data_IF_105301307893
#
_entry.id   IF_105301307893
#
_cell.length_a   1.000
_cell.length_b   1.000
_cell.length_c   1.000
_cell.angle_alpha   90.00
_cell.angle_beta   90.00
_cell.angle_gamma   90.00
#
_symmetry.space_group_name_H-M   'P 1'
#
loop_
_entity.id
_entity.type
_entity.pdbx_description
1 polymer ?
#
# COMPACT_ATOMS: atom_id res chain seq x y z
N UNK A 1 6.59 16.36 24.09
CA UNK A 1 6.77 16.02 22.75
C UNK A 1 6.92 15.28 22.31
N UNK A 2 6.36 14.00 21.44
CA UNK A 2 7.56 12.77 21.62
C UNK A 2 8.06 13.08 20.22
N UNK A 3 9.32 12.36 20.31
CA UNK A 3 10.83 12.45 19.01
C UNK A 3 9.56 11.96 17.84
N UNK A 4 8.82 11.16 17.75
CA UNK A 4 8.22 10.75 16.73
C UNK A 4 7.39 12.00 15.79
N UNK A 5 6.27 12.21 16.58
CA UNK A 5 5.62 13.12 16.90
C UNK A 5 6.03 14.47 15.14
N UNK A 6 7.47 14.82 16.37
CA UNK A 6 8.24 16.22 15.97
C UNK A 6 8.92 15.23 14.10
N UNK A 7 9.39 14.37 14.12
CA UNK A 7 9.50 14.01 13.14
C UNK A 7 9.12 13.99 12.04
N UNK A 8 7.40 13.55 11.68
CA UNK A 8 6.80 13.17 10.86
C UNK A 8 5.78 14.25 10.84
N UNK A 9 5.72 15.58 11.56
CA UNK A 9 5.32 16.72 11.68
C UNK A 9 3.61 16.68 12.35
N UNK A 10 3.18 15.47 12.57
CA UNK A 10 2.10 14.99 13.24
C UNK A 10 0.94 15.99 13.84
N UNK A 11 1.71 16.79 14.65
CA UNK A 11 1.13 18.17 15.34
C UNK A 11 0.95 19.01 14.49
N UNK A 12 1.06 19.26 13.30
CA UNK A 12 0.78 20.30 12.45
C UNK A 12 -1.05 19.71 11.63
N UNK A 13 -0.90 18.60 11.77
CA UNK A 13 -1.81 17.79 10.75
C UNK A 13 -3.29 17.36 11.50
N UNK A 14 -3.58 17.94 12.53
CA UNK A 14 -4.71 17.33 13.44
C UNK A 14 -4.92 15.96 13.53
N UNK A 15 -3.92 14.76 13.17
CA UNK A 15 -4.33 13.83 13.06
C UNK A 15 -3.44 12.94 14.59
N UNK A 16 -3.52 11.67 14.58
CA UNK A 16 -3.02 11.15 15.99
C UNK A 16 -2.07 9.92 15.41
N UNK A 17 -0.80 9.62 16.07
CA UNK A 17 -0.08 8.41 16.03
C UNK A 17 -0.89 7.53 15.54
N UNK A 18 -2.06 6.72 16.39
CA UNK A 18 -2.55 5.77 16.04
C UNK A 18 -3.27 5.49 14.99
N UNK A 19 -3.96 6.56 14.31
CA UNK A 19 -4.53 7.01 13.12
C UNK A 19 -3.72 6.93 11.86
N UNK A 20 -2.20 7.03 11.74
CA UNK A 20 -1.30 7.42 11.01
C UNK A 20 -0.72 6.03 10.97
N UNK A 21 -0.63 5.09 11.76
CA UNK A 21 -0.33 3.73 12.14
C UNK A 21 -1.60 2.69 10.95
N UNK A 22 -2.77 3.04 11.39
CA UNK A 22 -3.88 2.07 10.94
C UNK A 22 -4.02 2.70 9.64
N UNK A 23 -4.01 4.27 9.28
CA UNK A 23 -4.09 4.56 7.72
C UNK A 23 -3.14 3.60 6.69
N UNK A 24 -1.72 3.43 7.44
CA UNK A 24 -0.62 2.95 6.53
C UNK A 24 -0.47 1.46 6.59
N UNK A 25 -1.17 0.31 7.71
CA UNK A 25 -1.63 -0.86 7.57
C UNK A 25 -2.30 -0.85 7.08
N UNK A 26 -4.11 0.00 6.49
CA UNK A 26 -4.75 -0.03 5.61
C UNK A 26 -4.04 0.18 3.96
N UNK A 27 -3.67 0.95 3.61
CA UNK A 27 -2.60 1.21 2.51
C UNK A 27 -1.77 0.37 1.87
N UNK A 28 -1.27 -0.19 3.14
CA UNK A 28 0.05 -1.37 2.92
C UNK A 28 -0.93 -2.66 2.15
N UNK A 29 -1.80 -3.12 2.99
CA UNK A 29 -2.61 -4.17 2.86
C UNK A 29 -3.49 -4.23 1.27
N UNK A 30 -3.63 -2.84 1.30
CA UNK A 30 -4.42 -2.66 -0.09
C UNK A 30 -3.39 -2.81 -1.49
N UNK A 31 -2.70 -2.62 -1.49
CA UNK A 31 -1.33 -2.55 -2.43
C UNK A 31 -1.09 -3.67 -2.54
N UNK A 32 -0.67 -4.59 -1.04
CA UNK A 32 -0.58 -6.08 -1.09
C UNK A 32 -1.50 -6.97 -1.95
N UNK A 33 -2.84 -6.62 -1.28
CA UNK A 33 -3.48 -7.26 -2.59
C UNK A 33 -4.14 -7.05 -3.83
N UNK A 34 -3.10 -5.65 -4.17
CA UNK A 34 -3.25 -5.29 -5.86
C UNK A 34 -1.99 -6.48 -5.89
N UNK A 35 -1.31 -6.67 -5.93
CA UNK A 35 -0.12 -7.44 -6.65
C UNK A 35 0.03 -9.00 -6.63
N UNK A 36 -1.60 -9.46 -5.76
CA UNK A 36 -1.39 -10.77 -5.87
C UNK A 36 -2.76 -10.90 -6.63
N UNK A 37 -3.86 -9.92 -6.77
CA UNK A 37 -5.08 -10.14 -7.21
C UNK A 37 -5.19 -9.93 -8.28
N UNK A 38 -4.44 -9.39 -9.24
CA UNK A 38 -4.51 -8.64 -10.20
C UNK A 38 -3.94 -9.50 -11.60
N UNK A 39 -2.79 -10.25 -11.03
CA UNK A 39 -1.99 -11.07 -12.15
C UNK A 39 -2.52 -12.46 -11.86
N UNK A 40 -3.72 -13.02 -10.46
CA UNK A 40 -4.42 -13.93 -11.22
C UNK A 40 -5.65 -13.42 -11.85
N UNK A 41 -6.07 -12.68 -11.64
CA UNK A 41 -7.35 -12.33 -12.60
C UNK A 41 -6.87 -12.27 -14.43
N UNK A 42 -5.88 -11.40 -14.40
CA UNK A 42 -5.16 -11.35 -15.79
C UNK A 42 -4.74 -12.51 -16.21
N UNK A 43 -4.31 -13.39 -15.50
CA UNK A 43 -3.91 -14.51 -15.48
C UNK A 43 -4.93 -15.68 -16.12
N UNK A 44 -6.00 -15.59 -15.59
CA UNK A 44 -7.34 -16.25 -15.60
C UNK A 44 -8.03 -15.60 -17.30
N UNK A 45 -7.61 -14.20 -17.87
CA UNK A 45 -7.91 -14.02 -19.34
C UNK A 45 -6.88 -14.28 -20.03
N UNK A 46 -6.03 -15.70 -19.23
CA UNK A 46 -5.11 -15.55 -20.71
C UNK A 46 -3.35 -15.05 -20.70
N UNK A 47 -3.16 -13.82 -20.12
CA UNK A 47 -2.16 -13.11 -20.26
C UNK A 47 -0.77 -14.10 -19.20
N UNK A 48 0.69 -13.55 -19.59
CA UNK A 48 1.09 -14.53 -18.98
C UNK A 48 1.53 -13.49 -17.28
N UNK A 49 1.35 -14.92 -16.39
CA UNK A 49 1.16 -13.95 -14.70
C UNK A 49 2.23 -13.45 -14.63
N UNK A 50 3.64 -14.13 -14.85
CA UNK A 50 5.23 -13.06 -14.81
C UNK A 50 5.28 -11.79 -15.21
N UNK A 51 4.67 -11.54 -16.55
CA UNK A 51 4.89 -10.46 -17.15
C UNK A 51 3.66 -9.59 -16.65
N UNK A 52 2.11 -9.61 -16.01
CA UNK A 52 1.43 -8.89 -15.25
C UNK A 52 1.82 -8.83 -13.84
N UNK A 53 2.60 -10.06 -13.24
CA UNK A 53 3.06 -9.42 -11.80
C UNK A 53 4.19 -8.06 -11.84
N UNK A 54 5.05 -8.23 -12.86
CA UNK A 54 5.66 -7.21 -12.60
C UNK A 54 5.18 -5.89 -13.22
N UNK A 55 4.35 -5.83 -14.27
CA UNK A 55 3.52 -4.78 -14.33
C UNK A 55 3.18 -3.87 -13.59
N UNK A 56 1.88 -5.08 -12.63
CA UNK A 56 1.47 -4.57 -11.60
C UNK A 56 2.35 -3.92 -10.27
N UNK A 57 3.39 -4.48 -9.99
CA UNK A 57 4.72 -3.93 -9.01
C UNK A 57 5.45 -2.46 -9.12
N UNK A 58 4.95 -2.29 -10.53
CA UNK A 58 5.12 -0.93 -11.25
C UNK A 58 4.55 -0.04 -11.34
N UNK A 59 2.92 -0.50 -11.95
CA UNK A 59 1.85 0.52 -11.27
C UNK A 59 1.68 0.51 -10.19
N UNK A 60 2.00 -0.02 -9.08
CA UNK A 60 1.50 0.17 -7.71
C UNK A 60 2.43 1.17 -6.86
#
# INVERSE_FOLDING_TARGET
MNAIERYFGINGQNTTIKTEILAGVTTFLTMAYIIFVNPNVLADAGMDKGAVFVATCLAA
#
